data_IF_503986136954
#
_entry.id   IF_503986136954
#
_cell.length_a   1.000
_cell.length_b   1.000
_cell.length_c   1.000
_cell.angle_alpha   90.00
_cell.angle_beta   90.00
_cell.angle_gamma   90.00
#
_symmetry.space_group_name_H-M   'P 1'
#
loop_
_entity.id
_entity.type
_entity.pdbx_description
1 polymer ?
#
# COMPACT_ATOMS: atom_id res chain seq x y z
N UNK A 1 -33.30 -2.31 -22.64
CA UNK A 1 -32.87 -3.14 -21.46
C UNK A 1 -31.03 -2.64 -21.39
N UNK A 2 -30.72 -1.36 -21.37
CA UNK A 2 -28.96 -1.92 -21.33
C UNK A 2 -28.59 -2.10 -20.48
N UNK A 3 -27.86 -3.09 -20.97
CA UNK A 3 -26.92 -4.03 -19.71
C UNK A 3 -26.22 -3.41 -19.44
N UNK A 4 -26.25 -3.10 -18.08
CA UNK A 4 -25.07 -2.30 -17.02
C UNK A 4 -23.79 -3.52 -16.73
N UNK A 5 -22.91 -2.98 -16.93
CA UNK A 5 -21.34 -4.36 -16.87
C UNK A 5 -21.84 -4.21 -16.00
N UNK A 6 -20.89 -5.57 -15.32
CA UNK A 6 -20.83 -6.02 -14.09
C UNK A 6 -19.30 -5.83 -13.63
N UNK A 7 -18.98 -5.62 -12.24
CA UNK A 7 -17.79 -5.36 -12.03
C UNK A 7 -16.67 -5.70 -12.33
N UNK A 8 -16.95 -7.24 -12.33
CA UNK A 8 -16.46 -8.29 -13.42
C UNK A 8 -15.58 -7.44 -14.92
N UNK A 9 -16.74 -7.12 -15.80
CA UNK A 9 -16.42 -6.76 -16.93
C UNK A 9 -15.86 -5.98 -16.79
N UNK A 10 -16.35 -4.72 -15.91
CA UNK A 10 -15.50 -3.55 -16.22
C UNK A 10 -13.97 -3.78 -15.74
N UNK A 11 -13.64 -4.69 -14.69
CA UNK A 11 -12.45 -4.63 -13.99
C UNK A 11 -11.58 -5.39 -15.58
N UNK A 12 -12.03 -6.14 -16.24
CA UNK A 12 -11.45 -7.17 -16.76
C UNK A 12 -11.31 -6.27 -18.13
N UNK A 13 -11.96 -4.84 -18.65
CA UNK A 13 -11.99 -4.33 -19.99
C UNK A 13 -11.07 -3.16 -19.25
N UNK A 14 -10.69 -2.91 -18.05
CA UNK A 14 -9.24 -1.67 -17.64
C UNK A 14 -8.22 -2.34 -17.78
N UNK A 15 -8.17 -3.46 -17.44
CA UNK A 15 -7.50 -4.88 -16.83
C UNK A 15 -6.59 -4.42 -18.87
N UNK A 16 -7.35 -4.78 -19.32
CA UNK A 16 -7.03 -4.92 -20.88
C UNK A 16 -6.55 -3.92 -21.33
N UNK A 17 -7.14 -2.55 -20.84
CA UNK A 17 -7.01 -1.37 -22.08
C UNK A 17 -5.84 0.07 -21.45
N UNK A 18 -5.72 -0.52 -19.82
CA UNK A 18 -4.84 0.45 -19.54
C UNK A 18 -4.31 -0.08 -18.46
N UNK A 19 -2.70 0.73 -18.32
CA UNK A 19 -1.81 0.35 -17.83
C UNK A 19 -1.93 0.24 -15.88
N UNK A 20 -2.66 0.89 -15.59
CA UNK A 20 -3.49 1.28 -14.13
C UNK A 20 -1.78 1.56 -13.53
N UNK A 21 -0.80 2.68 -14.10
CA UNK A 21 -0.07 3.08 -13.30
C UNK A 21 0.02 4.26 -13.80
N UNK A 22 0.34 5.21 -12.77
CA UNK A 22 0.41 6.77 -13.38
C UNK A 22 2.01 7.19 -12.64
N UNK A 23 3.02 8.24 -13.68
CA UNK A 23 3.96 8.65 -13.30
C UNK A 23 3.46 10.18 -13.67
N UNK A 24 4.52 10.90 -12.55
CA UNK A 24 4.58 11.84 -12.47
C UNK A 24 5.61 12.04 -11.82
N UNK A 25 6.34 13.26 -12.39
CA UNK A 25 7.26 14.39 -12.15
C UNK A 25 7.25 15.14 -11.62
N UNK A 26 8.24 15.81 -10.70
CA UNK A 26 7.79 17.03 -9.24
C UNK A 26 9.51 18.17 -9.88
N UNK A 27 9.10 18.76 -10.75
CA UNK A 27 9.89 19.63 -11.17
C UNK A 27 10.72 20.80 -10.53
N UNK A 28 9.80 21.11 -9.12
CA UNK A 28 9.99 21.84 -7.94
C UNK A 28 11.36 21.19 -6.80
N UNK A 29 11.55 19.61 -7.44
CA UNK A 29 12.49 18.66 -6.45
C UNK A 29 14.08 19.36 -6.93
N UNK A 30 15.11 19.55 -6.37
CA UNK A 30 16.18 19.94 -6.83
C UNK A 30 16.68 18.64 -7.41
N UNK A 31 16.60 18.23 -6.07
CA UNK A 31 17.49 16.75 -6.61
C UNK A 31 16.79 15.64 -7.03
N UNK A 32 17.21 15.46 -8.42
CA UNK A 32 16.56 14.20 -9.43
C UNK A 32 17.25 13.43 -9.05
N UNK A 33 17.60 12.66 -8.03
CA UNK A 33 18.44 10.98 -7.97
C UNK A 33 16.95 10.42 -7.28
N UNK A 34 15.74 10.84 -6.81
CA UNK A 34 14.76 10.14 -5.65
C UNK A 34 14.07 9.31 -6.80
N UNK A 35 13.17 8.14 -7.10
CA UNK A 35 12.06 7.53 -7.26
C UNK A 35 11.18 7.17 -6.04
N UNK A 36 9.96 7.75 -6.51
CA UNK A 36 9.24 7.19 -4.82
C UNK A 36 7.79 6.56 -5.96
N UNK A 37 7.98 5.10 -5.31
CA UNK A 37 6.83 4.01 -6.09
C UNK A 37 5.39 4.08 -4.90
N UNK A 38 4.45 4.07 -5.72
CA UNK A 38 3.39 4.09 -4.21
C UNK A 38 2.18 2.82 -4.43
N UNK A 39 1.82 2.06 -3.98
CA UNK A 39 1.22 0.93 -3.78
C UNK A 39 -0.48 1.26 -3.47
N UNK A 40 -1.25 1.44 -4.39
CA UNK A 40 -2.77 1.22 -3.66
C UNK A 40 -3.38 0.09 -2.85
N UNK A 41 -4.25 0.16 -1.65
CA UNK A 41 -4.80 -0.34 -1.18
C UNK A 41 -5.51 -1.45 -1.32
N UNK A 42 -6.47 -2.10 -1.11
CA UNK A 42 -8.18 -2.29 -1.37
C UNK A 42 -8.89 -1.28 -1.79
N UNK A 43 -9.03 -0.08 -0.92
CA UNK A 43 -9.62 1.06 -0.41
C UNK A 43 -9.48 2.21 -1.84
N UNK A 44 -8.84 1.70 -2.79
CA UNK A 44 -8.64 2.34 -4.01
C UNK A 44 -10.68 2.50 -5.22
N UNK A 45 -11.45 1.81 -5.12
CA UNK A 45 -12.79 1.81 -4.88
C UNK A 45 -13.42 1.15 -3.72
N UNK A 46 -14.55 1.65 -3.17
CA UNK A 46 -15.03 0.91 -2.00
C UNK A 46 -16.17 1.58 -1.88
N UNK A 47 -17.23 0.87 -1.66
CA UNK A 47 -17.62 -0.67 -1.55
C UNK A 47 -17.30 -1.10 -3.10
N UNK A 48 -17.39 -2.62 -3.01
CA UNK A 48 -17.04 -3.35 -4.12
C UNK A 48 -18.06 -3.49 -5.31
N UNK A 49 -18.31 -2.29 -5.45
CA UNK A 49 -19.46 -2.49 -7.16
C UNK A 49 -19.57 -1.91 -8.41
N UNK A 50 -19.79 -1.74 -9.14
CA UNK A 50 -20.05 -1.48 -10.89
C UNK A 50 -19.42 0.18 -10.78
N UNK A 51 -20.99 0.88 -9.45
CA UNK A 51 -20.85 2.54 -9.76
C UNK A 51 -19.69 2.67 -9.09
N UNK A 52 -19.47 2.04 -8.02
CA UNK A 52 -17.98 2.84 -7.19
C UNK A 52 -16.85 2.89 -8.09
N UNK A 53 -16.73 1.58 -8.71
CA UNK A 53 -15.54 1.12 -9.67
C UNK A 53 -15.78 1.97 -10.93
N UNK A 54 -16.63 2.59 -11.49
CA UNK A 54 -17.20 3.27 -12.59
C UNK A 54 -16.82 4.91 -11.81
N UNK A 55 -17.23 5.54 -10.49
CA UNK A 55 -17.01 6.44 -10.29
C UNK A 55 -15.23 6.87 -9.68
N UNK A 56 -14.70 6.12 -9.56
CA UNK A 56 -13.25 6.38 -8.29
C UNK A 56 -12.35 5.72 -9.94
N UNK A 57 -12.32 4.61 -10.29
CA UNK A 57 -11.33 4.02 -11.41
C UNK A 57 -11.98 4.82 -13.16
N UNK A 58 -12.71 4.96 -13.46
CA UNK A 58 -12.98 5.48 -14.73
C UNK A 58 -12.92 6.56 -14.28
N UNK A 59 -13.89 7.62 -13.86
CA UNK A 59 -14.64 8.90 -13.92
C UNK A 59 -13.30 9.57 -13.29
N UNK A 60 -13.07 9.11 -12.42
CA UNK A 60 -11.77 9.84 -11.35
C UNK A 60 -10.26 9.94 -11.79
N UNK A 61 -9.99 8.93 -12.23
CA UNK A 61 -8.64 8.19 -12.55
C UNK A 61 -7.94 7.90 -11.53
N UNK A 62 -8.62 7.17 -10.38
CA UNK A 62 -8.24 7.88 -8.87
C UNK A 62 -6.68 6.77 -8.84
N UNK A 63 -6.24 7.09 -7.67
CA UNK A 63 -4.61 6.59 -7.63
C UNK A 63 -4.54 6.85 -5.71
N UNK A 64 -4.58 6.36 -5.30
CA UNK A 64 -3.98 6.34 -3.80
C UNK A 64 -2.46 7.22 -3.80
N UNK A 65 -2.36 8.02 -2.30
CA UNK A 65 -1.22 8.59 -1.96
C UNK A 65 -0.31 10.05 -3.19
N UNK A 66 -1.61 10.19 -3.88
CA UNK A 66 -1.59 11.48 -4.90
C UNK A 66 -1.31 13.04 -4.18
N UNK A 67 -1.81 12.92 -2.72
CA UNK A 67 -1.94 13.86 -1.76
C UNK A 67 -1.01 13.68 -0.73
N UNK A 68 -0.42 12.87 -0.57
CA UNK A 68 0.40 12.35 0.19
C UNK A 68 1.97 11.88 0.10
N UNK A 69 3.01 12.34 -0.55
CA UNK A 69 4.00 12.11 -1.48
C UNK A 69 5.27 12.16 -0.49
N UNK A 70 6.29 11.41 -0.45
CA UNK A 70 7.42 11.36 -0.28
C UNK A 70 8.12 12.60 -1.32
N UNK A 71 9.36 13.26 -0.26
CA UNK A 71 9.99 14.07 -1.52
C UNK A 71 10.81 13.25 -2.50
N UNK A 72 10.39 13.21 -3.83
CA UNK A 72 11.19 12.42 -4.91
C UNK A 72 10.63 13.60 -6.22
N UNK A 73 11.57 13.20 -7.37
CA UNK A 73 11.66 14.04 -8.24
C UNK A 73 10.20 13.17 -8.98
N UNK A 74 10.65 11.49 -8.93
CA UNK A 74 9.64 10.81 -9.87
C UNK A 74 8.96 10.04 -9.26
N UNK A 75 7.94 10.39 -9.40
CA UNK A 75 6.47 9.61 -8.74
C UNK A 75 5.45 8.58 -9.49
N UNK A 76 5.34 7.11 -8.79
CA UNK A 76 5.47 6.09 -9.89
C UNK A 76 3.71 5.86 -8.99
N UNK A 77 2.50 5.65 -9.39
CA UNK A 77 1.19 5.37 -8.86
C UNK A 77 1.28 3.78 -9.41
N UNK A 78 0.67 3.18 -8.52
CA UNK A 78 0.12 1.51 -9.18
C UNK A 78 -0.82 1.00 -8.54
N UNK A 79 -1.83 0.88 -9.10
CA UNK A 79 -3.08 0.44 -8.71
C UNK A 79 -3.73 -1.07 -8.88
N UNK A 80 -3.71 -1.95 -8.05
CA UNK A 80 -4.83 -3.10 -8.06
C UNK A 80 -6.33 -3.16 -8.52
N UNK A 81 -6.43 -3.09 -9.75
CA UNK A 81 -7.95 -3.14 -9.86
C UNK A 81 -9.00 -4.21 -9.59
N UNK A 82 -8.23 -5.67 -9.62
CA UNK A 82 -8.67 -7.10 -9.52
C UNK A 82 -8.64 -7.15 -7.27
N UNK A 83 -7.85 -6.09 -7.25
CA UNK A 83 -7.51 -6.58 -5.41
C UNK A 83 -7.24 -7.78 -5.38
N UNK A 84 -6.30 -8.15 -6.03
CA UNK A 84 -5.35 -9.45 -5.52
C UNK A 84 -3.74 -9.86 -4.83
N UNK A 85 -3.94 -8.39 -4.86
CA UNK A 85 -2.35 -8.11 -3.58
C UNK A 85 -1.14 -8.11 -4.75
N UNK A 86 -1.88 -7.69 -6.20
CA UNK A 86 -0.94 -7.44 -7.44
C UNK A 86 -0.31 -8.69 -7.82
N UNK A 87 -0.87 -10.01 -7.15
CA UNK A 87 0.04 -11.25 -7.36
C UNK A 87 -0.56 -11.52 -9.21
N UNK A 88 -1.72 -10.83 -9.54
CA UNK A 88 -2.46 -11.19 -10.99
C UNK A 88 -1.70 -10.23 -11.79
N UNK A 89 -0.53 -9.35 -11.61
CA UNK A 89 -0.33 -7.91 -12.12
C UNK A 89 -0.99 -7.12 -12.12
N UNK A 90 -0.85 -6.17 -12.86
CA UNK A 90 -2.02 -4.96 -13.19
C UNK A 90 -2.73 -4.67 -13.99
N UNK A 91 -2.70 -4.85 -15.58
CA UNK A 91 -2.99 -4.84 -16.79
C UNK A 91 -2.55 -6.25 -17.64
N UNK A 92 -3.10 -6.21 -18.64
CA UNK A 92 -2.64 -7.64 -19.60
C UNK A 92 -1.15 -7.41 -20.57
N UNK A 93 -0.68 -6.09 -19.97
CA UNK A 93 1.24 -6.13 -20.30
C UNK A 93 2.26 -6.30 -18.79
N UNK A 94 1.20 -6.36 -17.82
CA UNK A 94 1.91 -7.08 -16.50
C UNK A 94 0.89 -7.63 -15.66
N UNK A 95 1.14 -8.76 -15.99
CA UNK A 95 0.25 -9.97 -15.79
C UNK A 95 0.12 -10.70 -14.57
N UNK A 96 1.32 -10.19 -13.73
CA UNK A 96 1.78 -11.06 -12.88
C UNK A 96 2.81 -10.23 -11.49
N UNK A 97 3.51 -10.93 -10.12
CA UNK A 97 4.14 -10.45 -9.59
C UNK A 97 5.51 -10.29 -10.27
N UNK A 98 5.81 -11.16 -10.86
CA UNK A 98 7.36 -11.11 -11.79
C UNK A 98 7.46 -9.92 -12.86
N UNK A 99 6.29 -10.03 -12.90
CA UNK A 99 6.30 -8.70 -14.47
C UNK A 99 6.19 -7.54 -13.80
N UNK A 100 5.73 -7.30 -12.59
CA UNK A 100 5.38 -6.20 -11.87
C UNK A 100 6.48 -5.81 -11.07
N UNK A 101 7.33 -6.65 -10.92
CA UNK A 101 9.20 -6.35 -10.14
C UNK A 101 9.69 -5.84 -11.50
N UNK A 102 9.95 -6.58 -12.89
CA UNK A 102 10.60 -6.04 -13.67
C UNK A 102 10.56 -4.91 -14.49
N UNK A 103 8.96 -4.63 -14.52
CA UNK A 103 8.54 -3.26 -14.75
C UNK A 103 9.14 -2.18 -13.75
N UNK A 104 8.63 -2.19 -13.00
CA UNK A 104 8.94 -1.40 -11.85
C UNK A 104 10.57 -1.17 -11.73
N UNK A 105 11.66 -2.56 -12.36
CA UNK A 105 12.94 -2.65 -11.58
C UNK A 105 13.04 -1.62 -13.26
N UNK A 106 12.84 -1.43 -14.41
CA UNK A 106 13.23 -0.37 -15.05
C UNK A 106 12.78 0.88 -15.38
N UNK A 107 11.26 1.37 -15.08
CA UNK A 107 10.96 2.13 -14.34
C UNK A 107 11.87 3.21 -13.38
N UNK A 108 12.34 2.36 -12.48
CA UNK A 108 13.60 3.04 -11.49
C UNK A 108 14.60 2.79 -11.80
N UNK A 109 15.15 2.33 -12.63
CA UNK A 109 16.41 2.71 -13.06
C UNK A 109 17.36 3.67 -13.64
N UNK A 110 18.66 3.99 -12.69
CA UNK A 110 19.04 5.22 -12.76
C UNK A 110 18.97 6.08 -11.29
N UNK A 111 17.39 5.64 -10.93
CA UNK A 111 17.62 6.54 -9.79
C UNK A 111 18.61 6.01 -8.58
N UNK A 112 18.91 6.76 -7.84
CA UNK A 112 20.02 6.62 -6.66
C UNK A 112 18.99 6.39 -5.48
N UNK A 113 18.04 6.81 -4.97
CA UNK A 113 17.23 6.34 -3.72
C UNK A 113 15.72 6.35 -4.41
N UNK A 114 16.09 4.90 -3.88
CA UNK A 114 13.95 4.18 -4.32
C UNK A 114 13.31 4.00 -3.32
N UNK A 115 11.98 4.56 -3.17
CA UNK A 115 11.27 4.74 -2.30
C UNK A 115 10.05 3.80 -2.63
N UNK A 116 9.78 2.63 -1.70
CA UNK A 116 8.75 1.99 -1.70
C UNK A 116 7.53 2.30 -0.86
N UNK A 117 6.02 2.86 -1.21
CA UNK A 117 5.09 2.64 -0.09
C UNK A 117 3.90 2.27 -0.24
N UNK A 118 3.66 1.73 0.84
CA UNK A 118 1.79 1.21 0.24
C UNK A 118 1.19 0.56 1.98
N UNK A 119 -0.01 0.94 1.92
CA UNK A 119 -0.88 0.34 3.10
C UNK A 119 -1.63 -1.02 2.73
N UNK A 120 -1.94 -1.93 3.86
CA UNK A 120 -3.01 -2.95 3.16
C UNK A 120 -2.26 -4.01 2.23
N UNK A 121 -2.81 -4.09 1.17
CA UNK A 121 -2.41 -4.96 0.07
C UNK A 121 -1.58 -3.80 -0.52
N UNK A 122 -1.33 -3.41 -0.64
CA UNK A 122 -0.51 -2.00 -0.94
C UNK A 122 0.65 -2.25 -0.77
N UNK A 123 0.76 -2.42 0.83
CA UNK A 123 1.76 -2.97 1.87
C UNK A 123 2.52 -4.04 1.36
N UNK A 124 1.75 -4.83 1.05
CA UNK A 124 2.52 -5.84 0.84
C UNK A 124 3.04 -6.20 -0.46
N UNK A 125 2.29 -5.41 -1.47
CA UNK A 125 3.50 -5.35 -3.03
C UNK A 125 4.78 -4.60 -2.49
N UNK A 126 4.44 -3.03 -1.63
CA UNK A 126 5.54 -2.52 -1.18
C UNK A 126 7.00 -3.24 -0.84
N UNK A 127 6.44 -4.04 0.16
CA UNK A 127 7.31 -4.86 0.72
C UNK A 127 7.82 -5.68 0.00
N UNK A 128 7.23 -6.59 -0.89
CA UNK A 128 7.78 -7.82 -1.62
C UNK A 128 8.75 -7.13 -2.96
N UNK A 129 8.10 -6.05 -3.66
CA UNK A 129 8.95 -5.10 -4.44
C UNK A 129 9.92 -4.60 -4.00
N UNK A 130 9.95 -3.75 -3.10
CA UNK A 130 11.36 -2.91 -2.46
C UNK A 130 12.08 -3.79 -1.91
N UNK A 131 12.16 -5.08 -1.97
CA UNK A 131 13.00 -6.31 -1.26
C UNK A 131 13.34 -6.40 -2.25
N UNK A 132 13.16 -6.94 -3.50
CA UNK A 132 13.14 -7.36 -4.79
C UNK A 132 14.19 -6.58 -5.59
N UNK A 133 13.91 -5.13 -5.50
CA UNK A 133 14.32 -4.24 -6.11
C UNK A 133 15.57 -3.68 -5.13
N UNK A 134 16.03 -3.97 -3.90
CA UNK A 134 16.48 -3.77 -2.74
C UNK A 134 16.69 -1.96 -2.63
N UNK A 135 15.20 -1.62 -2.51
CA UNK A 135 14.41 -0.25 -2.38
C UNK A 135 15.45 0.76 -0.99
N UNK A 136 16.07 1.64 -1.21
CA UNK A 136 16.95 2.61 -0.03
C UNK A 136 15.52 2.53 1.19
N UNK A 137 14.51 3.08 1.10
CA UNK A 137 13.53 2.96 2.18
C UNK A 137 11.92 2.08 1.42
N UNK A 138 11.57 1.67 2.27
CA UNK A 138 10.27 0.45 2.23
C UNK A 138 9.29 1.08 3.44
N UNK A 139 8.37 1.42 3.00
CA UNK A 139 7.52 2.13 4.06
C UNK A 139 6.05 1.33 3.66
N UNK A 140 5.80 0.63 4.92
CA UNK A 140 4.83 -0.25 4.48
C UNK A 140 3.51 0.02 6.16
N UNK A 141 2.22 0.50 5.93
CA UNK A 141 1.21 0.58 6.81
C UNK A 141 0.67 -0.66 6.91
N UNK A 142 0.02 -1.29 7.88
CA UNK A 142 -0.73 -2.39 8.50
C UNK A 142 -0.80 -3.35 7.06
N UNK A 143 0.22 -3.40 6.48
CA UNK A 143 0.99 -4.65 5.70
C UNK A 143 0.18 -5.87 5.94
N UNK A 144 -0.22 -6.69 4.65
CA UNK A 144 -0.74 -8.35 4.78
C UNK A 144 0.88 -9.07 4.26
N UNK A 145 1.63 -9.60 5.23
CA UNK A 145 2.89 -11.09 4.68
C UNK A 145 2.24 -11.94 4.57
N UNK A 146 1.15 -12.25 5.32
CA UNK A 146 1.16 -13.42 5.07
C UNK A 146 -0.83 -13.43 4.35
N UNK A 147 -1.02 -14.46 3.72
CA UNK A 147 -2.02 -14.29 3.17
C UNK A 147 -3.31 -15.65 3.07
N UNK A 148 -2.76 -16.28 3.89
CA UNK A 148 -3.28 -17.63 4.36
C UNK A 148 -5.25 -17.50 5.00
N UNK A 149 -5.57 -16.20 6.02
CA UNK A 149 -6.31 -15.93 6.22
C UNK A 149 -7.41 -15.36 5.59
N UNK A 150 -6.26 -14.44 4.15
CA UNK A 150 -7.46 -13.90 3.03
C UNK A 150 -7.52 -14.76 2.21
N UNK A 151 -6.78 -16.11 1.68
CA UNK A 151 -7.14 -17.36 0.68
C UNK A 151 -8.39 -17.54 1.29
N UNK A 152 -8.20 -18.26 3.18
CA UNK A 152 -9.60 -18.87 3.26
C UNK A 152 -10.88 -18.37 3.09
N UNK A 153 -10.63 -16.92 3.01
CA UNK A 153 -12.05 -16.14 3.24
C UNK A 153 -12.49 -15.80 1.47
N UNK A 154 -11.56 -16.12 0.58
CA UNK A 154 -11.71 -16.27 -1.22
C UNK A 154 -12.89 -17.34 -1.49
N UNK A 155 -13.11 -16.68 -2.81
CA UNK A 155 -13.77 -17.53 -3.48
C UNK A 155 -14.52 -17.44 -4.69
N UNK A 156 -14.99 -17.97 -6.11
CA UNK A 156 -15.27 -17.52 -7.07
C UNK A 156 -16.25 -16.19 -7.00
N UNK A 157 -16.81 -15.60 -5.85
CA UNK A 157 -18.12 -14.72 -5.98
C UNK A 157 -16.82 -13.51 -5.19
N UNK A 158 -16.05 -13.86 -4.49
CA UNK A 158 -15.13 -13.11 -3.86
C UNK A 158 -13.52 -12.93 -3.83
N UNK A 159 -12.91 -11.86 -4.74
CA UNK A 159 -11.91 -12.29 -4.73
C UNK A 159 -10.89 -13.29 -5.40
N UNK A 160 -11.95 -13.74 -6.59
CA UNK A 160 -11.82 -14.80 -7.40
C UNK A 160 -10.22 -14.86 -8.13
N UNK A 161 -9.37 -14.39 -8.40
CA UNK A 161 -8.07 -13.75 -8.41
C UNK A 161 -7.04 -14.65 -7.39
N UNK A 162 -7.87 -14.36 -6.22
CA UNK A 162 -6.68 -14.50 -5.48
C UNK A 162 -6.97 -15.86 -4.81
N UNK A 163 -8.21 -16.26 -5.08
CA UNK A 163 -8.74 -17.84 -5.14
C UNK A 163 -8.36 -18.40 -5.59
N UNK A 164 -8.35 -17.88 -7.03
CA UNK A 164 -7.46 -19.16 -8.11
C UNK A 164 -5.62 -19.47 -7.42
N UNK A 165 -5.12 -18.71 -7.34
CA UNK A 165 -3.69 -18.26 -7.12
C UNK A 165 -3.88 -19.28 -5.79
N UNK A 166 -4.74 -19.36 -4.66
CA UNK A 166 -4.63 -19.89 -3.23
C UNK A 166 -4.57 -21.63 -3.82
N UNK A 167 -5.36 -21.74 -4.74
CA UNK A 167 -5.72 -23.34 -5.13
C UNK A 167 -4.69 -23.76 -6.16
N UNK A 168 -3.86 -23.25 -6.50
CA UNK A 168 -3.01 -23.72 -7.57
C UNK A 168 -1.90 -24.80 -6.96
N UNK A 169 -2.20 -25.72 -8.10
CA UNK A 169 -1.28 -27.07 -7.70
C UNK A 169 0.45 -27.07 -7.13
N UNK A 170 0.92 -25.74 -7.69
CA UNK A 170 2.19 -25.03 -7.01
C UNK A 170 2.51 -24.55 -5.52
N UNK A 171 1.21 -24.38 -5.18
CA UNK A 171 1.17 -23.42 -3.49
C UNK A 171 1.08 -22.00 -3.73
N UNK A 172 1.09 -21.46 -4.99
CA UNK A 172 1.02 -19.81 -5.29
C UNK A 172 2.26 -19.12 -4.29
N UNK A 173 2.82 -18.69 -4.99
CA UNK A 173 4.24 -18.55 -5.23
C UNK A 173 4.80 -17.36 -3.79
N UNK A 174 3.83 -16.08 -3.83
CA UNK A 174 4.03 -14.88 -2.89
C UNK A 174 2.75 -14.91 -2.13
N UNK A 175 2.17 -16.33 -2.04
CA UNK A 175 1.19 -16.44 -0.63
C UNK A 175 1.74 -15.71 0.74
N UNK A 176 3.28 -15.86 0.84
CA UNK A 176 3.88 -15.52 2.33
C UNK A 176 5.23 -15.41 1.95
N UNK A 177 4.83 -14.06 2.60
CA UNK A 177 6.86 -12.87 2.38
C UNK A 177 7.58 -13.08 3.25
N UNK A 178 6.95 -14.10 4.39
CA UNK A 178 8.12 -14.41 5.35
C UNK A 178 10.12 -14.61 4.70
N UNK A 179 10.23 -14.86 3.63
CA UNK A 179 11.48 -15.28 3.37
C UNK A 179 12.00 -14.25 1.70
N UNK A 180 11.02 -13.57 1.84
CA UNK A 180 11.45 -12.67 0.76
C UNK A 180 11.66 -10.78 1.66
N UNK A 181 11.50 -11.06 2.96
CA UNK A 181 11.54 -9.41 3.61
C UNK A 181 12.91 -9.54 4.31
N UNK A 182 14.09 -9.74 3.13
CA UNK A 182 15.37 -9.78 3.74
C UNK A 182 15.89 -8.35 3.26
N UNK A 183 15.28 -7.04 3.42
CA UNK A 183 15.96 -5.61 3.74
C UNK A 183 15.97 -5.13 4.94
N UNK A 184 17.21 -4.52 5.49
CA UNK A 184 17.37 -4.01 6.67
C UNK A 184 16.25 -2.14 6.49
N UNK A 185 15.92 -1.73 5.20
CA UNK A 185 15.36 -0.35 4.87
C UNK A 185 13.91 -0.24 5.32
N UNK A 186 13.10 -1.85 6.06
CA UNK A 186 11.77 -1.48 6.11
C UNK A 186 11.54 -0.73 7.32
N UNK A 187 10.10 0.02 7.23
CA UNK A 187 9.47 0.44 8.65
C UNK A 187 8.00 -0.01 8.00
N UNK A 188 7.53 -0.76 9.19
CA UNK A 188 6.03 -1.50 9.19
C UNK A 188 5.62 -0.74 10.29
N UNK A 189 4.72 0.20 9.94
CA UNK A 189 4.12 0.44 10.93
C UNK A 189 2.93 -0.07 10.86
N UNK A 190 2.61 -1.16 12.40
CA UNK A 190 1.23 -1.71 12.88
C UNK A 190 0.96 -0.98 13.55
N UNK A 191 -1.10 -1.21 13.35
CA UNK A 191 -2.13 -0.97 14.15
C UNK A 191 -1.93 -2.45 15.55
N UNK A 192 -1.53 -2.68 16.79
CA UNK A 192 -1.31 -3.32 17.64
C UNK A 192 -2.96 -3.62 18.22
N UNK A 193 -3.76 -2.83 17.99
CA UNK A 193 -5.25 -3.35 18.53
C UNK A 193 -6.18 -4.08 17.64
N UNK A 194 -5.62 -3.85 16.07
CA UNK A 194 -6.38 -4.59 15.02
C UNK A 194 -5.69 -6.10 15.05
N UNK A 195 -6.95 -6.92 15.41
CA UNK A 195 -6.82 -8.74 15.16
C UNK A 195 -5.78 -8.80 14.04
N UNK A 196 -6.55 -8.69 12.95
CA UNK A 196 -5.51 -8.72 11.63
C UNK A 196 -4.23 -8.51 11.84
N UNK A 197 -4.04 -7.09 12.04
CA UNK A 197 -2.35 -6.25 11.81
C UNK A 197 -1.63 -6.61 13.06
N UNK A 198 -2.43 -7.10 14.39
CA UNK A 198 -1.27 -8.05 15.45
C UNK A 198 -1.02 -9.46 14.82
N UNK A 199 -1.86 -10.41 14.29
CA UNK A 199 -1.44 -11.79 13.95
C UNK A 199 -0.33 -11.20 12.39
N UNK A 200 -0.94 -10.34 11.60
CA UNK A 200 0.90 -9.79 10.48
C UNK A 200 2.11 -9.37 10.99
N UNK A 201 1.95 -8.88 12.50
CA UNK A 201 2.66 -8.17 13.43
C UNK A 201 3.21 -9.46 13.98
N UNK A 202 2.59 -10.63 14.28
CA UNK A 202 3.22 -11.92 15.48
C UNK A 202 4.26 -12.19 13.66
N UNK A 203 3.49 -12.59 12.85
CA UNK A 203 3.89 -13.42 11.81
C UNK A 203 5.77 -13.30 11.35
N UNK A 204 5.96 -11.70 11.29
CA UNK A 204 7.16 -11.36 11.23
C UNK A 204 7.73 -10.82 12.22
N UNK A 205 7.68 -11.09 13.88
CA UNK A 205 8.28 -10.69 14.85
C UNK A 205 9.27 -11.13 15.13
N UNK A 206 9.80 -12.08 14.41
CA UNK A 206 10.92 -12.97 14.21
C UNK A 206 12.36 -12.33 13.41
N UNK A 207 12.35 -11.41 12.59
CA UNK A 207 12.64 -10.86 11.76
C UNK A 207 13.07 -10.01 12.30
N UNK A 208 14.74 -9.76 12.00
CA UNK A 208 15.68 -8.80 12.82
C UNK A 208 15.50 -7.53 12.43
N UNK A 209 15.53 -7.49 11.00
CA UNK A 209 15.97 -6.38 9.80
C UNK A 209 14.45 -5.54 9.81
N UNK A 210 13.19 -6.01 10.27
CA UNK A 210 12.11 -4.87 10.47
C UNK A 210 12.23 -3.80 11.58
N UNK A 211 12.42 -2.07 10.64
CA UNK A 211 11.89 -1.44 11.51
C UNK A 211 10.45 -0.83 12.28
N UNK A 212 9.83 -1.72 13.26
CA UNK A 212 8.97 -1.96 13.64
C UNK A 212 8.46 -0.09 14.41
N UNK A 213 6.97 0.18 14.27
CA UNK A 213 6.53 1.30 14.60
C UNK A 213 5.27 0.99 15.15
N UNK A 214 4.96 0.57 16.47
CA UNK A 214 3.67 0.14 16.83
C UNK A 214 2.25 1.29 17.28
N UNK A 215 1.26 1.06 17.10
CA UNK A 215 0.47 2.04 17.29
C UNK A 215 -0.83 1.34 17.63
N UNK A 216 -1.28 1.77 18.99
CA UNK A 216 -2.52 1.32 19.72
C UNK A 216 -3.65 2.07 18.65
N UNK A 217 -4.04 1.49 17.85
CA UNK A 217 -4.98 1.86 16.95
C UNK A 217 -6.03 0.42 16.85
N UNK A 218 -7.15 0.17 16.47
CA UNK A 218 -8.08 -0.62 16.34
C UNK A 218 -8.30 -0.75 14.37
N UNK A 219 -7.98 0.53 14.41
CA UNK A 219 -8.51 0.90 12.62
C UNK A 219 -7.20 0.36 11.95
N UNK A 220 -7.17 -0.53 10.90
CA UNK A 220 -6.66 -0.80 9.89
C UNK A 220 -6.11 0.02 8.57
N UNK A 221 -5.09 0.26 8.25
CA UNK A 221 -4.12 1.45 7.20
C UNK A 221 -3.13 2.23 8.00
N UNK A 222 -4.01 3.27 7.80
CA UNK A 222 -2.89 4.65 8.54
C UNK A 222 -3.66 4.64 10.06
N UNK A 223 -2.91 4.44 10.99
CA UNK A 223 -3.16 4.36 12.18
C UNK A 223 -3.20 5.27 13.05
N UNK A 224 -2.95 6.49 12.14
CA UNK A 224 -2.66 7.90 12.89
C UNK A 224 -3.69 9.19 11.80
N UNK A 225 -3.70 10.27 12.14
CA UNK A 225 -4.15 11.62 10.96
C UNK A 225 -2.85 11.64 9.80
N UNK A 226 -3.80 12.09 8.92
CA UNK A 226 -3.10 12.55 7.62
C UNK A 226 -2.20 13.59 7.61
N UNK A 227 -2.61 14.51 8.62
CA UNK A 227 -1.28 15.44 8.77
C UNK A 227 0.02 14.70 9.58
N UNK A 228 -0.34 14.09 10.36
CA UNK A 228 1.11 13.35 10.87
C UNK A 228 1.65 12.71 9.62
N UNK A 229 1.02 11.63 8.82
CA UNK A 229 1.57 11.00 7.74
C UNK A 229 2.31 11.78 6.81
N UNK A 230 1.54 13.32 6.55
CA UNK A 230 2.65 14.18 5.54
C UNK A 230 3.64 14.40 6.32
N UNK A 231 3.77 15.06 7.28
CA UNK A 231 5.48 15.44 8.24
C UNK A 231 6.03 14.20 8.26
N UNK A 232 5.54 12.79 8.58
CA UNK A 232 6.42 11.97 8.63
C UNK A 232 7.13 11.76 6.88
N UNK A 233 6.26 12.21 5.91
CA UNK A 233 6.69 11.30 4.65
C UNK A 233 8.05 12.42 4.45
N UNK A 234 7.99 13.41 4.73
CA UNK A 234 9.30 14.49 5.24
C UNK A 234 10.25 14.17 6.09
N UNK A 235 10.43 13.20 6.71
CA UNK A 235 11.47 12.77 7.77
C UNK A 235 12.78 11.65 6.71
N UNK A 236 14.09 12.15 6.76
CA UNK A 236 15.25 11.06 6.58
C UNK A 236 14.98 9.97 7.11
N UNK A 237 15.45 8.62 7.16
CA UNK A 237 15.44 7.55 6.76
C UNK A 237 15.56 7.26 8.84
N UNK A 238 16.83 7.89 9.17
CA UNK A 238 17.25 7.82 10.27
C UNK A 238 16.90 8.46 11.88
N UNK A 239 15.67 9.39 10.93
CA UNK A 239 14.37 10.06 12.07
C UNK A 239 13.51 8.89 12.10
N UNK A 240 13.00 8.49 10.80
CA UNK A 240 11.91 7.09 10.87
C UNK A 240 12.55 5.91 11.95
N UNK A 241 13.67 5.42 11.82
CA UNK A 241 14.29 4.36 13.35
C UNK A 241 14.05 4.59 13.99
N UNK A 242 14.15 6.26 14.25
CA UNK A 242 14.39 6.83 16.06
C UNK A 242 12.85 6.95 16.68
N UNK A 243 11.70 6.88 15.77
CA UNK A 243 10.19 6.28 15.94
C UNK A 243 10.10 4.90 16.28
N UNK A 244 11.01 4.02 16.29
CA UNK A 244 10.73 2.40 15.93
C UNK A 244 11.17 2.27 17.40
N UNK A 245 10.79 0.95 18.01
CA UNK A 245 10.86 0.68 19.04
C UNK A 245 10.14 0.81 19.92
N UNK A 246 9.13 1.48 19.92
CA UNK A 246 7.90 1.98 20.99
C UNK A 246 6.73 2.00 20.68
N UNK A 247 5.50 1.73 21.31
CA UNK A 247 4.05 1.85 21.46
C UNK A 247 3.46 3.26 21.41
N UNK A 248 3.02 3.98 20.57
CA UNK A 248 2.48 5.06 20.73
C UNK A 248 0.94 4.56 20.59
N UNK A 249 0.10 5.76 21.01
CA UNK A 249 -1.49 5.97 20.70
C UNK A 249 -1.27 6.81 19.16
N UNK A 250 -2.41 6.58 18.84
CA UNK A 250 -3.29 7.24 17.86
C UNK A 250 -2.71 8.94 17.84
N UNK A 251 -3.15 9.06 19.01
CA UNK A 251 -3.11 10.76 19.70
C UNK A 251 -1.91 11.16 19.74
N UNK A 252 -1.24 10.20 20.48
CA UNK A 252 0.02 10.60 20.79
C UNK A 252 1.52 10.84 20.04
N UNK A 253 1.12 9.63 19.01
CA UNK A 253 1.86 9.91 17.54
C UNK A 253 1.75 11.02 16.95
N UNK A 254 0.07 11.33 16.58
CA UNK A 254 -0.34 12.46 15.89
C UNK A 254 0.17 14.08 16.60
N UNK A 255 0.35 14.09 17.72
CA UNK A 255 0.19 14.75 18.75
C UNK A 255 1.88 15.44 18.49
N UNK A 256 2.61 14.39 18.79
CA UNK A 256 4.42 14.90 19.13
C UNK A 256 4.69 15.16 16.91
N UNK A 257 3.96 14.61 16.03
CA UNK A 257 4.50 14.71 14.48
C UNK A 257 3.65 16.66 14.28
N UNK A 258 2.65 16.72 14.79
CA UNK A 258 2.42 18.30 14.21
C UNK A 258 1.29 19.15 15.23
N UNK A 259 1.74 18.30 16.97
CA UNK A 259 1.28 19.44 17.64
C UNK A 259 -0.17 18.94 18.51
N UNK A 260 -0.61 18.75 19.90
CA UNK A 260 -1.78 18.49 20.15
C UNK A 260 -2.82 18.87 19.72
N UNK A 261 -2.83 20.68 19.94
CA UNK A 261 -4.00 21.32 19.12
C UNK A 261 -4.23 21.01 17.29
N UNK A 262 -3.24 20.87 16.86
CA UNK A 262 -3.73 20.68 15.32
C UNK A 262 -4.40 18.73 15.25
N UNK A 263 -3.96 17.92 16.37
CA UNK A 263 -4.57 16.93 16.29
C UNK A 263 -5.82 16.71 16.84
N UNK A 264 -6.01 17.60 17.83
CA UNK A 264 -7.33 18.31 18.02
C UNK A 264 -8.76 18.22 17.18
N UNK A 265 -7.86 19.49 16.63
CA UNK A 265 -8.87 19.89 15.13
C UNK A 265 -9.14 18.54 14.32
N UNK A 266 -7.92 18.13 13.69
CA UNK A 266 -8.15 16.86 12.73
C UNK A 266 -8.89 16.06 13.00
N UNK A 267 -9.09 15.74 14.05
CA UNK A 267 -9.56 14.52 14.96
C UNK A 267 -11.14 14.97 14.99
N UNK A 268 -12.03 16.18 15.38
CA UNK A 268 -12.73 17.00 15.27
C UNK A 268 -13.73 17.00 13.70
N UNK A 269 -12.57 17.60 12.90
CA UNK A 269 -13.13 17.48 11.33
C UNK A 269 -13.18 16.24 11.21
N UNK A 270 -12.78 15.08 10.80
CA UNK A 270 -12.53 13.70 10.35
C UNK A 270 -13.98 12.93 10.95
N UNK A 271 -14.28 13.02 12.12
CA UNK A 271 -15.48 13.24 12.95
C UNK A 271 -17.09 13.68 12.32
N UNK A 272 -16.67 15.00 12.01
CA UNK A 272 -17.91 15.75 11.74
C UNK A 272 -17.65 15.64 10.16
N UNK A 273 -17.17 15.17 9.57
CA UNK A 273 -17.22 14.55 8.09
C UNK A 273 -17.93 13.22 8.00
N UNK A 274 -17.50 12.33 8.88
CA UNK A 274 -18.89 10.78 9.04
C UNK A 274 -19.75 10.49 9.56
N UNK A 275 -20.50 12.11 9.75
CA UNK A 275 -21.81 12.47 10.25
C UNK A 275 -22.38 13.03 9.40
N UNK A 276 -21.82 13.43 8.45
CA UNK A 276 -22.42 13.71 7.03
C UNK A 276 -22.30 12.76 5.73
#
# INVERSE_FOLDING_TARGET
>A
MTGQNSLSQLQQKVYNEQDNVRIVYDENVEDHSTCAVYFSSHAVFFPDTAEEFTKRILLQDHYEWMHTRYPAYKHIFVRDIYKSWYITGISSKVQDMDSLIAFLQEETAGYHNVCMIGSSAGGYAAALVGCQLHADLIMVFDAQFNLDEECAKSSELHHPQLFHECHREDGGRYLHLHDYLNSNNILYVCSVKNPMDSTQLAYVSDLPNLHILKVKSKSHGIPFQHAALRKMMLMKKEELWRLTNKTYTSFGFSSMMIGPYKTLREMIKHRLKALI
#
